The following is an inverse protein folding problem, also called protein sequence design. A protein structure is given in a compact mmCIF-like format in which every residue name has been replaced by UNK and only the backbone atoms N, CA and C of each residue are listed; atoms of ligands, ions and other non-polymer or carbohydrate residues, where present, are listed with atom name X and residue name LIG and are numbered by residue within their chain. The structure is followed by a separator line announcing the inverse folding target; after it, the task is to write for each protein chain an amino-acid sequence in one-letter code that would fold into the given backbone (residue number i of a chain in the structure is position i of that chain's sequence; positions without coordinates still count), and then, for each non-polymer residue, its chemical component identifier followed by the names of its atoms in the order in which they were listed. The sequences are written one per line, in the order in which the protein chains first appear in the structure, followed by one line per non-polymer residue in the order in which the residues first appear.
data_IF_372088815068
#
_entry.id   IF_372088815068
#
_cell.length_a   1.000
_cell.length_b   1.000
_cell.length_c   1.000
_cell.angle_alpha   90.00
_cell.angle_beta   90.00
_cell.angle_gamma   90.00
#
_symmetry.space_group_name_H-M   'P 1'
#
loop_
_entity.id
_entity.type
_entity.pdbx_description
1 polymer ?
#
# COMPACT_ATOMS: atom_id res chain seq x y z
N UNK A 1 -17.43 19.57 15.11
CA UNK A 1 -16.94 18.60 14.07
C UNK A 1 -16.86 17.53 14.56
N UNK A 2 -17.20 16.14 14.92
CA UNK A 2 -16.47 15.33 15.82
C UNK A 2 -15.71 14.54 15.31
N UNK A 3 -14.74 13.21 16.01
CA UNK A 3 -14.22 12.90 14.99
C UNK A 3 -14.47 11.69 14.54
N UNK A 4 -16.09 10.74 14.70
CA UNK A 4 -16.28 10.17 14.05
C UNK A 4 -16.67 10.98 12.43
N UNK A 5 -16.97 12.29 12.29
CA UNK A 5 -17.57 12.93 11.38
C UNK A 5 -16.67 13.25 10.91
N UNK A 6 -15.01 13.36 10.87
CA UNK A 6 -14.07 13.49 10.61
C UNK A 6 -13.45 12.74 10.30
N UNK A 7 -13.49 11.22 10.36
CA UNK A 7 -12.85 10.09 9.75
C UNK A 7 -14.05 10.18 8.73
N UNK A 8 -15.13 9.96 8.82
CA UNK A 8 -16.31 9.60 7.24
C UNK A 8 -15.83 10.59 6.42
N UNK A 9 -15.64 11.74 6.67
CA UNK A 9 -15.67 12.77 5.56
C UNK A 9 -14.34 12.86 5.05
N UNK A 10 -12.94 12.53 5.64
CA UNK A 10 -11.79 12.66 5.22
C UNK A 10 -11.72 10.83 4.78
N UNK A 11 -12.01 10.30 4.71
CA UNK A 11 -11.93 8.80 4.27
C UNK A 11 -12.65 8.94 2.74
N UNK A 12 -13.91 9.77 3.09
CA UNK A 12 -15.00 9.77 1.74
C UNK A 12 -13.94 10.92 0.96
N UNK A 13 -13.06 11.88 1.20
CA UNK A 13 -12.53 12.78 0.29
C UNK A 13 -11.34 11.99 -0.63
N UNK A 14 -10.43 11.08 0.72
CA UNK A 14 -9.09 10.38 -0.01
C UNK A 14 -9.76 9.26 -0.93
N UNK A 15 -10.67 8.29 -0.98
CA UNK A 15 -10.74 7.66 -1.47
C UNK A 15 -11.43 8.54 -3.22
N UNK A 16 -11.77 9.25 -3.12
CA UNK A 16 -11.47 10.04 -4.44
C UNK A 16 -10.23 10.62 -5.45
N UNK A 17 -9.20 10.49 -4.48
CA UNK A 17 -7.61 11.54 -4.48
C UNK A 17 -7.07 10.44 -4.21
N UNK A 18 -6.85 9.51 -4.09
CA UNK A 18 -6.22 8.27 -3.50
C UNK A 18 -5.05 7.99 -5.56
N UNK A 19 -4.23 8.22 -5.07
CA UNK A 19 -3.52 6.86 -6.07
C UNK A 19 -3.24 5.67 -5.71
N UNK A 20 -3.56 4.80 -7.30
CA UNK A 20 -3.21 3.29 -6.84
C UNK A 20 -2.23 2.94 -7.39
N UNK A 21 -1.81 2.20 -6.72
CA UNK A 21 -0.28 0.60 -7.08
C UNK A 21 -0.74 0.27 -7.88
N UNK A 22 0.07 -0.44 -8.78
CA UNK A 22 1.20 0.35 -9.36
C UNK A 22 0.78 1.28 -10.27
N UNK A 23 -0.18 1.46 -10.70
CA UNK A 23 -0.95 2.69 -12.12
C UNK A 23 -0.23 3.95 -11.77
N UNK A 24 -0.27 4.37 -10.84
CA UNK A 24 0.14 5.73 -10.89
C UNK A 24 1.55 6.34 -10.10
N UNK A 25 2.80 4.75 -10.14
CA UNK A 25 3.77 4.61 -9.77
C UNK A 25 4.69 4.38 -10.67
N UNK A 26 3.91 3.89 -11.90
CA UNK A 26 4.86 2.89 -12.78
C UNK A 26 4.34 3.87 -14.06
N UNK A 27 5.24 3.91 -15.18
CA UNK A 27 4.89 4.10 -16.81
C UNK A 27 4.77 3.34 -17.34
N UNK A 28 4.02 2.91 -18.30
CA UNK A 28 3.92 2.22 -19.26
C UNK A 28 4.77 1.63 -20.47
N UNK A 29 5.51 1.80 -20.50
CA UNK A 29 6.57 2.14 -21.63
C UNK A 29 7.55 1.01 -21.44
N UNK A 30 7.42 0.51 -20.18
CA UNK A 30 8.65 -1.14 -19.47
C UNK A 30 8.27 -2.37 -20.49
N UNK A 31 9.71 -3.07 -20.32
CA UNK A 31 9.23 -4.54 -20.67
C UNK A 31 8.46 -5.05 -19.50
N UNK A 32 7.53 -6.18 -19.60
CA UNK A 32 6.95 -6.05 -18.10
C UNK A 32 6.98 -8.01 -18.54
N UNK A 33 7.11 -8.32 -17.04
CA UNK A 33 6.19 -9.90 -16.99
C UNK A 33 4.75 -9.78 -16.54
N UNK A 34 4.87 -11.04 -17.11
CA UNK A 34 3.08 -11.40 -16.20
C UNK A 34 3.24 -12.14 -15.15
N UNK A 35 2.53 -12.22 -14.37
CA UNK A 35 2.52 -12.88 -12.66
C UNK A 35 1.21 -13.17 -12.26
N UNK A 36 0.69 -14.40 -12.07
CA UNK A 36 -0.91 -14.99 -11.55
C UNK A 36 -0.34 -14.28 -10.28
N UNK A 37 -1.40 -13.76 -9.45
CA UNK A 37 -1.70 -13.76 -7.91
C UNK A 37 -2.91 -13.98 -8.01
N UNK A 38 -3.39 -15.19 -6.39
CA UNK A 38 -4.51 -15.01 -5.90
C UNK A 38 -5.48 -14.12 -6.20
N UNK A 39 -6.94 -14.40 -5.58
CA UNK A 39 -7.87 -13.64 -5.83
C UNK A 39 -8.21 -13.35 -4.23
N UNK A 40 -6.82 -12.70 -3.40
CA UNK A 40 -6.87 -12.65 -2.01
C UNK A 40 -5.45 -11.28 -1.87
N UNK A 41 -5.70 -10.64 -0.93
CA UNK A 41 -4.97 -9.54 -0.68
C UNK A 41 -3.12 -10.60 -0.07
N UNK A 42 -2.45 -10.06 -0.52
CA UNK A 42 -0.96 -10.90 0.13
C UNK A 42 -0.88 -10.09 1.02
N UNK A 43 0.34 -10.85 1.86
CA UNK A 43 0.89 -10.53 3.17
C UNK A 43 2.32 -11.15 3.02
N UNK A 44 3.28 -10.72 3.70
CA UNK A 44 4.49 -10.57 3.98
C UNK A 44 4.52 -12.05 5.08
N UNK A 45 4.87 -13.10 4.62
CA UNK A 45 5.08 -14.63 5.30
C UNK A 45 6.57 -14.68 6.13
N UNK A 46 7.05 -15.72 6.35
CA UNK A 46 8.10 -15.74 6.80
C UNK A 46 9.62 -15.90 6.21
N UNK A 47 10.63 -14.68 6.83
CA UNK A 47 11.57 -15.00 6.51
C UNK A 47 12.70 -16.17 6.31
N UNK A 48 13.10 -16.53 5.55
CA UNK A 48 13.41 -18.22 5.55
C UNK A 48 15.11 -17.91 4.70
N UNK A 49 16.16 -17.97 5.19
CA UNK A 49 17.28 -17.98 4.73
C UNK A 49 17.61 -16.66 4.00
N UNK A 50 17.42 -16.10 4.49
CA UNK A 50 17.46 -14.40 3.55
C UNK A 50 16.64 -14.36 2.30
N UNK A 51 15.26 -14.84 2.09
CA UNK A 51 14.57 -15.26 1.37
C UNK A 51 13.14 -14.67 1.61
N UNK A 52 12.39 -13.94 1.27
CA UNK A 52 10.99 -13.14 1.70
C UNK A 52 9.97 -14.17 0.91
N UNK A 53 9.54 -14.36 1.53
CA UNK A 53 8.29 -15.20 1.50
C UNK A 53 6.65 -14.20 1.38
N UNK A 54 5.95 -14.07 0.22
CA UNK A 54 4.79 -14.05 0.18
C UNK A 54 3.79 -14.38 0.32
N UNK A 55 2.79 -14.60 0.79
CA UNK A 55 1.90 -15.32 1.26
C UNK A 55 0.55 -14.94 0.75
N UNK A 56 -0.61 -15.39 0.47
CA UNK A 56 -2.14 -14.97 0.56
C UNK A 56 -2.52 -15.04 2.36
N UNK A 57 -3.78 -14.76 2.28
CA UNK A 57 -4.26 -14.75 3.55
C UNK A 57 -4.79 -15.87 4.37
N UNK A 58 -4.63 -17.36 3.50
CA UNK A 58 -4.65 -18.51 4.37
C UNK A 58 -3.53 -19.41 4.87
N UNK A 59 -2.00 -18.26 4.44
CA UNK A 59 -0.72 -18.78 4.31
C UNK A 59 -0.07 -19.51 3.31
N UNK A 60 -1.35 -19.58 2.34
CA UNK A 60 -0.28 -20.37 1.36
C UNK A 60 0.90 -19.54 0.56
N UNK A 61 1.78 -20.14 0.21
CA UNK A 61 3.33 -19.44 -0.66
C UNK A 61 2.61 -19.45 -1.68
N UNK A 62 3.22 -17.73 -2.33
CA UNK A 62 2.84 -17.04 -3.47
C UNK A 62 4.08 -17.09 -4.16
N UNK A 63 4.98 -16.38 -3.62
CA UNK A 63 6.51 -15.86 -3.86
C UNK A 63 7.49 -16.27 -2.74
N UNK A 64 8.55 -16.73 -3.14
CA UNK A 64 9.84 -16.89 -2.32
C UNK A 64 10.63 -16.18 -2.98
N UNK A 65 11.30 -14.74 -2.67
CA UNK A 65 12.45 -13.96 -3.12
C UNK A 65 13.59 -13.40 -2.33
N UNK A 66 14.50 -13.09 -3.02
CA UNK A 66 15.65 -12.76 -2.20
C UNK A 66 15.51 -11.27 -2.18
N UNK A 67 14.65 -11.11 -3.14
CA UNK A 67 14.48 -9.01 -3.76
C UNK A 67 13.04 -9.16 -2.73
N UNK A 68 13.53 -8.04 -1.49
CA UNK A 68 12.31 -7.53 -0.76
C UNK A 68 11.55 -6.32 -1.82
N UNK A 69 12.07 -6.27 -2.56
CA UNK A 69 10.95 -4.91 -3.19
C UNK A 69 10.38 -5.09 -4.59
N UNK A 70 10.69 -6.74 -4.49
CA UNK A 70 9.83 -7.78 -5.26
C UNK A 70 8.58 -8.44 -4.51
N UNK A 71 8.92 -8.29 -3.14
CA UNK A 71 8.03 -8.70 -2.04
C UNK A 71 6.81 -7.92 -1.98
N UNK A 72 7.54 -6.74 -1.79
CA UNK A 72 6.66 -5.09 -1.39
C UNK A 72 5.61 -4.95 -2.79
N UNK A 73 6.12 -4.94 -3.95
CA UNK A 73 5.35 -4.90 -5.30
C UNK A 73 4.23 -5.69 -5.02
N UNK A 74 4.51 -6.52 -5.34
CA UNK A 74 3.23 -7.73 -4.99
C UNK A 74 2.17 -7.16 -4.02
N UNK A 75 2.82 -7.06 -2.55
CA UNK A 75 1.71 -7.26 -1.70
C UNK A 75 0.99 -5.69 -1.96
N UNK A 76 1.42 -4.99 -2.61
CA UNK A 76 1.41 -3.15 -2.81
C UNK A 76 -0.23 -3.11 -3.78
N UNK A 77 0.61 -4.36 -4.74
CA UNK A 77 -0.32 -4.57 -5.85
C UNK A 77 -1.87 -5.61 -5.53
N UNK A 78 -1.37 -6.00 -4.99
CA UNK A 78 -2.61 -7.38 -4.35
C UNK A 78 -3.97 -6.35 -3.81
N UNK A 79 -3.56 -5.03 -3.33
CA UNK A 79 -4.47 -4.47 -2.52
C UNK A 79 -5.75 -3.54 -3.56
N UNK A 80 -5.44 -3.66 -4.64
CA UNK A 80 -6.41 -3.37 -5.82
C UNK A 80 -6.47 -4.04 -7.51
N UNK A 81 -5.61 -5.08 -7.37
CA UNK A 81 -5.52 -5.76 -8.39
C UNK A 81 -5.23 -7.48 -8.48
N UNK A 82 -5.98 -8.35 -8.97
CA UNK A 82 -6.10 -9.73 -8.77
C UNK A 82 -5.92 -10.51 -9.87
N UNK A 83 -5.65 -11.66 -9.85
CA UNK A 83 -5.38 -12.53 -10.95
C UNK A 83 -3.59 -11.98 -11.71
N UNK A 84 -3.70 -11.82 -13.21
CA UNK A 84 -2.36 -11.61 -13.96
C UNK A 84 -2.19 -9.87 -13.87
N UNK A 85 -1.06 -9.97 -13.09
CA UNK A 85 -0.42 -8.38 -13.10
C UNK A 85 0.83 -8.25 -13.74
N UNK A 86 0.84 -7.04 -13.90
CA UNK A 86 2.47 -6.85 -14.72
C UNK A 86 3.48 -6.49 -13.86
N UNK A 87 4.75 -7.22 -13.89
CA UNK A 87 5.68 -6.80 -12.68
C UNK A 87 6.80 -6.58 -14.04
N UNK A 88 7.62 -5.01 -13.80
CA UNK A 88 9.08 -4.54 -14.64
C UNK A 88 9.87 -5.50 -14.28
N UNK A 89 10.32 -5.76 -15.85
CA UNK A 89 11.88 -6.02 -15.41
C UNK A 89 13.11 -5.81 -15.01
N UNK A 90 12.82 -4.42 -15.20
CA UNK A 90 14.23 -4.16 -14.72
C UNK A 90 13.54 -3.53 -12.95
N UNK A 91 14.82 -3.85 -12.42
CA UNK A 91 14.43 -3.84 -11.14
C UNK A 91 14.67 -2.33 -10.15
N UNK A 92 15.39 -1.37 -11.11
CA UNK A 92 15.27 0.28 -11.08
C UNK A 92 14.05 0.51 -10.50
N UNK A 93 13.04 0.32 -12.04
CA UNK A 93 11.62 0.67 -11.82
C UNK A 93 11.07 0.30 -10.67
N UNK A 94 11.08 -1.01 -10.48
CA UNK A 94 10.07 -1.56 -9.31
C UNK A 94 10.41 -1.14 -7.92
N UNK A 95 11.91 -0.60 -7.92
CA UNK A 95 12.56 -0.23 -6.80
C UNK A 95 12.06 1.36 -6.68
N UNK A 96 11.81 2.21 -7.62
CA UNK A 96 11.56 3.72 -8.15
C UNK A 96 9.90 3.12 -7.21
N UNK A 97 9.53 2.54 -8.36
CA UNK A 97 7.81 2.66 -7.82
C UNK A 97 7.71 2.28 -6.31
N UNK A 98 8.09 1.33 -5.96
CA UNK A 98 8.11 1.03 -4.41
C UNK A 98 8.46 1.78 -3.39
N UNK A 99 9.39 2.56 -3.69
CA UNK A 99 10.02 3.68 -3.02
C UNK A 99 9.35 5.04 -3.08
N UNK A 100 8.32 5.47 -4.42
CA UNK A 100 7.66 6.72 -4.67
C UNK A 100 6.43 6.13 -4.14
N UNK A 101 6.10 5.15 -4.20
CA UNK A 101 4.66 4.88 -3.21
C UNK A 101 4.89 4.64 -1.58
N UNK A 102 5.88 4.33 -0.94
CA UNK A 102 6.18 4.39 0.36
C UNK A 102 6.60 5.79 0.69
N UNK A 103 6.95 6.82 0.05
CA UNK A 103 7.37 8.28 -0.05
C UNK A 103 5.17 8.99 0.12
N UNK A 104 5.01 8.69 -0.96
CA UNK A 104 3.60 9.24 -1.14
C UNK A 104 2.77 8.84 0.61
N UNK A 105 2.57 7.26 1.01
CA UNK A 105 1.84 6.96 2.27
C UNK A 105 2.19 7.94 3.00
N UNK A 106 3.91 7.86 3.74
CA UNK A 106 4.39 8.98 4.28
C UNK A 106 3.75 10.42 4.18
N UNK A 107 3.69 11.11 3.27
CA UNK A 107 3.44 12.48 2.68
C UNK A 107 2.14 12.59 3.12
N UNK A 108 0.57 11.50 2.84
CA UNK A 108 0.12 11.59 3.32
C UNK A 108 -0.85 11.20 4.54
N UNK A 109 0.04 10.85 5.52
CA UNK A 109 0.28 10.36 7.16
C UNK A 109 0.45 11.72 7.57
N UNK A 110 1.15 12.56 7.24
CA UNK A 110 1.23 13.71 7.75
C UNK A 110 0.67 14.67 7.64
N UNK A 111 0.19 14.85 6.08
CA UNK A 111 -1.26 15.74 5.92
C UNK A 111 -3.08 15.50 6.82
N UNK A 112 -2.84 13.71 7.04
CA UNK A 112 -3.85 13.36 7.37
C UNK A 112 -3.90 14.00 9.23
N UNK A 113 -2.59 13.73 9.76
CA UNK A 113 -2.35 14.31 11.14
C UNK A 113 -2.17 16.35 11.40
N UNK A 114 -2.37 16.68 10.18
CA UNK A 114 -2.22 18.13 10.00
C UNK A 114 -3.31 18.69 9.96
N UNK A 115 -4.56 17.92 9.34
CA UNK A 115 -5.94 17.85 8.77
C UNK A 115 -6.69 17.92 10.06
N UNK A 116 -5.86 16.65 10.98
CA UNK A 116 -6.68 16.77 12.35
C UNK A 116 -6.13 17.72 13.27
N UNK A 117 -5.10 18.17 13.45
CA UNK A 117 -4.47 19.07 14.18
C UNK A 117 -5.26 20.53 14.08
N UNK A 118 -5.44 20.72 12.75
CA UNK A 118 -6.47 21.78 12.36
C UNK A 118 -8.14 22.08 12.72
N UNK A 119 -8.35 20.99 12.55
CA UNK A 119 -9.66 20.65 12.50
C UNK A 119 -10.34 20.06 14.36
N UNK A 120 -9.56 19.50 14.67
CA UNK A 120 -9.51 18.80 16.41
C UNK A 120 -9.05 19.02 17.05
N UNK A 121 -8.39 20.14 17.50
CA UNK A 121 -6.90 20.68 18.38
C UNK A 121 -7.14 20.21 19.48
N UNK A 122 -7.94 19.51 19.80
CA UNK A 122 -8.36 18.88 21.39
C UNK A 122 -8.87 17.46 20.83
N UNK A 123 -8.58 16.96 20.41
CA UNK A 123 -8.51 15.59 19.75
C UNK A 123 -7.02 15.04 20.67
N UNK A 124 -6.89 14.02 21.65
CA UNK A 124 -5.79 13.49 21.78
C UNK A 124 -5.40 12.62 21.15
N UNK A 125 -6.58 11.85 20.55
CA UNK A 125 -6.39 10.44 19.49
C UNK A 125 -5.89 10.64 18.26
N UNK A 126 -5.63 11.56 17.41
CA UNK A 126 -5.01 11.73 16.41
C UNK A 126 -4.34 10.67 15.54
N UNK A 127 -3.63 9.44 16.22
CA UNK A 127 -2.98 8.66 15.96
C UNK A 127 -3.95 7.38 15.72
N UNK A 128 -4.56 7.09 16.69
CA UNK A 128 -5.90 6.26 16.43
C UNK A 128 -6.85 6.87 15.54
N UNK A 129 -7.73 8.15 14.98
CA UNK A 129 -8.11 8.25 13.83
C UNK A 129 -7.05 8.39 12.55
N UNK A 130 -5.72 8.46 12.21
CA UNK A 130 -4.83 7.97 11.37
C UNK A 130 -4.92 6.91 10.98
N UNK A 131 -4.51 5.80 12.06
CA UNK A 131 -4.76 4.06 11.76
C UNK A 131 -6.10 3.62 11.31
N UNK A 132 -7.08 4.83 11.53
CA UNK A 132 -8.63 4.25 11.12
C UNK A 132 -8.77 4.33 10.02
N UNK A 133 -8.66 6.10 9.52
CA UNK A 133 -7.95 6.46 8.07
C UNK A 133 -7.28 5.75 7.01
N UNK A 134 -6.31 5.45 7.43
CA UNK A 134 -5.62 4.33 6.80
C UNK A 134 -6.06 2.81 6.58
N UNK A 135 -6.65 2.26 7.33
CA UNK A 135 -7.15 1.03 7.53
C UNK A 135 -8.43 0.71 6.88
N UNK A 136 -9.29 2.09 6.60
CA UNK A 136 -10.09 2.01 5.87
C UNK A 136 -10.14 1.88 4.45
N UNK A 137 -8.73 2.82 4.06
CA UNK A 137 -8.63 3.01 2.77
C UNK A 137 -7.67 1.84 2.05
N UNK A 138 -7.65 1.02 3.02
CA UNK A 138 -6.39 -0.16 2.85
C UNK A 138 -4.77 -0.17 2.24
N UNK A 139 -4.34 1.43 2.75
CA UNK A 139 -3.46 1.61 2.94
C UNK A 139 -2.66 1.52 4.03
N UNK A 140 -1.57 0.02 4.07
CA UNK A 140 -0.69 -0.29 4.47
C UNK A 140 1.18 -0.51 4.25
N UNK A 141 1.84 0.08 4.79
CA UNK A 141 3.01 -0.32 4.22
C UNK A 141 4.43 -1.41 5.06
N UNK A 142 4.50 -1.66 4.31
CA UNK A 142 4.97 -3.07 4.93
C UNK A 142 6.57 -2.93 4.48
#
# INVERSE_FOLDING_TARGET
MTENEFIFNETTRLKKEIKLFPKDFLEIQFEWNEFQIPDSKLVLGEELFGKYEVVDLKGNSVLLTEDFYVAKYLIYTSHYVTGLIKIPNEKSKLLEAVKSYEKYLDTLLKKIESDIKNSLPESKHANKITNQIFNSLNLRRY
#
